data_IF_314942506232
#
_entry.id   IF_314942506232
#
_cell.length_a   1.000
_cell.length_b   1.000
_cell.length_c   1.000
_cell.angle_alpha   90.00
_cell.angle_beta   90.00
_cell.angle_gamma   90.00
#
_symmetry.space_group_name_H-M   'P 1'
#
loop_
_entity.id
_entity.type
_entity.pdbx_description
1 polymer ?
#
# COMPACT_ATOMS: atom_id res chain seq x y z
N UNK A 1 -24.39 1.28 -10.19
CA UNK A 1 -24.47 2.09 -9.04
C UNK A 1 -26.00 2.38 -8.91
N UNK A 2 -26.28 2.30 -7.82
CA UNK A 2 -27.37 2.12 -7.24
C UNK A 2 -28.18 3.74 -7.33
N UNK A 3 -29.07 4.39 -7.52
CA UNK A 3 -29.42 5.18 -7.88
C UNK A 3 -30.41 5.57 -5.91
N UNK A 4 -30.41 4.95 -5.38
CA UNK A 4 -30.77 4.67 -4.25
C UNK A 4 -30.37 4.86 -3.11
N UNK A 5 -30.19 4.90 -2.44
CA UNK A 5 -28.81 4.69 -1.15
C UNK A 5 -29.37 3.74 0.47
N UNK A 6 -29.09 3.20 0.70
CA UNK A 6 -29.42 2.67 2.05
C UNK A 6 -29.36 3.09 3.54
N UNK A 7 -29.98 3.20 4.52
CA UNK A 7 -29.41 3.32 5.78
C UNK A 7 -29.16 2.20 6.52
N UNK A 8 -28.09 3.23 7.49
CA UNK A 8 -26.84 2.65 8.14
C UNK A 8 -27.21 3.76 9.64
N UNK A 9 -26.24 3.17 10.96
CA UNK A 9 -26.17 3.89 11.94
C UNK A 9 -24.63 4.12 11.85
N UNK A 10 -24.27 5.68 11.95
CA UNK A 10 -23.21 6.11 12.20
C UNK A 10 -22.76 5.76 13.56
N UNK A 11 -22.20 4.72 14.40
CA UNK A 11 -21.53 5.13 15.60
C UNK A 11 -21.14 5.88 16.26
N UNK A 12 -20.02 7.11 15.36
CA UNK A 12 -19.32 8.05 16.00
C UNK A 12 -20.07 9.27 16.04
N UNK A 13 -20.91 9.64 15.18
CA UNK A 13 -22.09 10.86 15.50
C UNK A 13 -23.38 9.95 16.36
N UNK A 14 -23.83 8.89 16.63
CA UNK A 14 -24.60 8.46 17.12
C UNK A 14 -26.20 8.43 16.47
N UNK A 15 -26.07 8.34 15.10
CA UNK A 15 -27.33 8.55 14.02
C UNK A 15 -27.37 7.81 13.09
N UNK A 16 -28.97 7.60 12.83
CA UNK A 16 -29.02 7.02 11.54
C UNK A 16 -28.41 8.07 10.15
N UNK A 17 -27.72 7.54 9.38
CA UNK A 17 -27.14 7.62 8.03
C UNK A 17 -27.89 7.12 6.53
N UNK A 18 -28.11 7.99 5.35
CA UNK A 18 -28.48 7.57 4.05
C UNK A 18 -27.14 7.41 3.89
N UNK A 19 -26.85 6.73 3.42
CA UNK A 19 -25.71 5.88 2.86
C UNK A 19 -26.09 6.14 1.30
N UNK A 20 -25.54 7.12 0.48
CA UNK A 20 -25.69 7.82 -0.87
C UNK A 20 -24.57 6.96 -1.75
N UNK A 21 -23.43 6.33 -1.45
CA UNK A 21 -21.99 6.04 -2.61
C UNK A 21 -21.75 4.66 -1.71
N UNK A 22 -21.79 3.60 -2.15
CA UNK A 22 -20.89 2.69 -2.12
C UNK A 22 -19.45 2.86 -1.53
N UNK A 23 -19.30 2.73 -0.30
CA UNK A 23 -17.90 2.83 0.06
C UNK A 23 -17.36 1.31 0.29
N UNK A 24 -16.49 1.34 -0.42
CA UNK A 24 -16.26 -0.45 -0.46
C UNK A 24 -15.28 -0.53 0.96
N UNK A 25 -16.11 -1.06 1.60
CA UNK A 25 -15.68 -1.49 3.11
C UNK A 25 -15.09 -3.37 3.05
N UNK A 26 -13.20 -2.59 1.86
CA UNK A 26 -13.14 -4.28 1.86
C UNK A 26 -12.52 -4.44 3.93
N UNK A 27 -12.83 -6.20 3.59
CA UNK A 27 -12.31 -6.50 4.93
C UNK A 27 -10.58 -6.32 4.99
N UNK A 28 -9.87 -5.75 5.26
CA UNK A 28 -8.83 -5.47 5.81
C UNK A 28 -8.47 -6.80 6.43
N UNK A 29 -7.54 -7.96 5.42
CA UNK A 29 -7.19 -8.90 5.18
C UNK A 29 -8.04 -10.12 4.22
N UNK A 30 -8.92 -9.57 3.38
CA UNK A 30 -9.25 -9.94 2.41
C UNK A 30 -8.19 -9.84 1.41
N UNK A 31 -7.86 -11.51 0.57
CA UNK A 31 -7.12 -11.09 -0.73
C UNK A 31 -7.91 -9.88 -1.80
N UNK A 32 -8.81 -9.69 -1.62
CA UNK A 32 -9.78 -9.16 -2.66
C UNK A 32 -9.17 -7.31 -2.21
N UNK A 33 -9.05 -6.70 -0.67
CA UNK A 33 -8.17 -5.46 -0.25
C UNK A 33 -6.76 -5.75 -1.11
N UNK A 34 -6.10 -6.78 -0.77
CA UNK A 34 -4.76 -6.74 -1.75
C UNK A 34 -4.93 -6.10 -2.84
N UNK A 35 -5.54 -6.17 -3.86
CA UNK A 35 -5.73 -6.32 -5.22
C UNK A 35 -6.07 -4.45 -5.17
N UNK A 36 -6.97 -4.44 -4.55
CA UNK A 36 -7.70 -3.01 -5.18
C UNK A 36 -7.19 -2.11 -3.99
N UNK A 37 -6.51 -2.31 -2.81
CA UNK A 37 -5.65 -1.18 -2.03
C UNK A 37 -4.44 -1.39 -2.38
N UNK A 38 -3.38 -0.17 -2.00
CA UNK A 38 -2.11 -0.37 -1.71
C UNK A 38 -1.45 -1.05 -0.50
N UNK A 39 -1.64 -2.16 -0.18
CA UNK A 39 -1.68 -3.02 0.67
C UNK A 39 0.34 -3.40 1.37
N UNK A 40 0.34 -2.88 2.30
CA UNK A 40 1.43 -3.33 2.57
C UNK A 40 1.68 -4.87 3.10
N UNK A 41 2.41 -5.58 1.69
CA UNK A 41 2.44 -6.61 2.41
C UNK A 41 3.27 -7.15 3.64
N UNK A 42 2.68 -7.78 4.71
CA UNK A 42 3.61 -7.79 6.26
C UNK A 42 4.41 -9.20 6.29
N UNK A 43 3.83 -9.85 5.31
CA UNK A 43 4.76 -11.61 5.67
C UNK A 43 5.71 -11.51 5.06
N UNK A 44 5.98 -10.72 3.75
CA UNK A 44 7.57 -10.54 3.29
C UNK A 44 8.31 -9.25 3.70
N UNK A 45 7.42 -8.37 4.07
CA UNK A 45 8.15 -6.85 4.15
C UNK A 45 9.04 -6.95 5.40
N UNK A 46 9.92 -6.37 5.37
CA UNK A 46 10.61 -6.17 6.72
C UNK A 46 9.97 -5.02 7.53
N UNK A 47 8.56 -4.48 7.01
CA UNK A 47 7.87 -3.59 7.73
C UNK A 47 6.59 -4.52 8.09
N UNK A 48 6.09 -5.29 9.16
CA UNK A 48 4.94 -5.99 9.32
C UNK A 48 3.92 -5.49 9.35
N UNK A 49 3.91 -4.39 9.99
CA UNK A 49 2.74 -3.20 10.08
C UNK A 49 2.41 -2.39 9.33
N UNK A 50 0.88 -2.31 8.78
CA UNK A 50 0.07 -1.93 7.93
C UNK A 50 -0.33 -0.32 8.75
N UNK A 51 -0.19 -0.40 10.15
CA UNK A 51 -0.79 0.82 10.56
C UNK A 51 0.16 1.87 10.97
N UNK A 52 1.49 1.44 11.28
CA UNK A 52 2.23 1.86 11.83
C UNK A 52 4.07 1.76 10.94
N UNK A 53 5.08 2.72 11.10
CA UNK A 53 6.06 2.09 10.31
C UNK A 53 7.04 1.42 10.96
N UNK A 54 6.47 0.42 11.62
CA UNK A 54 7.30 -0.75 12.81
C UNK A 54 8.05 -1.40 11.97
N UNK A 55 9.40 -1.92 11.83
CA UNK A 55 10.35 -2.14 10.99
C UNK A 55 11.74 -3.00 10.92
N UNK A 56 11.82 -4.00 11.20
CA UNK A 56 12.61 -4.98 11.65
C UNK A 56 13.80 -4.81 10.51
N UNK A 57 15.00 -4.55 10.08
CA UNK A 57 16.24 -4.63 8.70
C UNK A 57 16.30 -6.37 8.31
N UNK A 58 16.45 -7.00 9.16
CA UNK A 58 15.93 -8.57 8.61
C UNK A 58 15.06 -9.03 9.21
N UNK A 59 14.55 -10.34 8.89
CA UNK A 59 13.37 -11.31 9.62
C UNK A 59 14.12 -12.06 10.90
N UNK A 60 15.33 -11.98 10.84
CA UNK A 60 16.15 -12.22 12.04
C UNK A 60 15.86 -11.34 13.11
N UNK A 61 16.09 -10.58 12.91
CA UNK A 61 15.80 -8.98 13.98
C UNK A 61 14.33 -9.02 14.65
N UNK A 62 13.36 -9.88 13.96
CA UNK A 62 11.77 -9.54 14.55
C UNK A 62 11.67 -10.53 15.90
N UNK A 63 12.89 -11.50 16.34
CA UNK A 63 12.86 -12.27 17.65
C UNK A 63 13.43 -11.61 18.53
N UNK A 64 14.34 -10.25 18.33
CA UNK A 64 15.02 -9.99 19.56
C UNK A 64 14.16 -8.87 20.22
N UNK A 65 14.67 -8.98 21.27
CA UNK A 65 13.55 -8.34 22.28
C UNK A 65 13.35 -6.75 21.99
N UNK A 66 14.39 -6.27 21.54
CA UNK A 66 13.89 -4.77 20.54
C UNK A 66 12.77 -5.10 20.47
N UNK A 67 13.11 -5.75 18.64
CA UNK A 67 11.92 -5.39 18.30
C UNK A 67 10.23 -5.69 18.76
N UNK A 68 10.44 -6.92 19.56
CA UNK A 68 9.52 -7.31 20.40
C UNK A 68 9.10 -6.40 21.77
N UNK A 69 10.00 -5.59 22.04
CA UNK A 69 8.93 -4.46 22.58
C UNK A 69 8.24 -3.37 21.61
N UNK A 70 8.65 -2.55 20.96
CA UNK A 70 7.97 -2.20 19.94
C UNK A 70 7.10 -2.64 19.13
N UNK A 71 6.95 -3.98 19.30
CA UNK A 71 5.98 -4.47 18.31
C UNK A 71 4.62 -4.60 19.60
N UNK A 72 4.75 -4.45 20.43
CA UNK A 72 3.89 -4.63 22.10
C UNK A 72 3.66 -2.76 22.36
N UNK A 73 3.98 -1.77 20.99
CA UNK A 73 4.07 -0.38 21.51
C UNK A 73 4.91 0.00 23.02
N UNK A 74 6.04 -0.88 23.55
CA UNK A 74 6.63 -0.19 24.70
C UNK A 74 8.25 0.55 24.23
N UNK A 75 8.60 1.24 25.15
CA UNK A 75 10.05 1.50 25.21
C UNK A 75 10.80 0.31 25.88
N UNK A 76 12.07 1.09 25.63
CA UNK A 76 13.12 0.35 25.97
C UNK A 76 13.46 0.08 28.22
N UNK A 77 12.30 1.01 28.52
CA UNK A 77 12.14 0.51 30.08
C UNK A 77 10.75 0.35 30.39
N UNK A 78 10.29 -0.44 28.86
CA UNK A 78 8.35 -1.03 29.05
C UNK A 78 7.36 -0.34 29.47
N UNK A 79 7.63 1.18 29.33
CA UNK A 79 7.03 1.60 29.49
C UNK A 79 6.20 2.07 27.88
N UNK A 80 4.79 2.51 28.03
CA UNK A 80 3.83 2.22 26.92
C UNK A 80 4.21 3.85 26.03
N UNK A 81 4.75 3.30 24.60
CA UNK A 81 5.30 3.92 23.17
C UNK A 81 4.85 3.42 22.09
N UNK A 82 3.76 4.71 21.78
CA UNK A 82 3.44 3.85 20.43
C UNK A 82 4.22 4.26 18.98
N UNK A 83 4.13 3.39 18.24
CA UNK A 83 4.93 3.26 17.05
C UNK A 83 4.36 4.30 16.42
N UNK A 84 5.34 5.25 15.70
CA UNK A 84 5.04 6.59 14.42
C UNK A 84 3.81 5.69 13.25
N UNK A 85 2.70 6.49 13.40
CA UNK A 85 1.63 5.92 12.63
C UNK A 85 1.87 6.19 10.70
N UNK A 86 1.63 5.50 10.31
CA UNK A 86 2.04 5.68 8.54
C UNK A 86 1.13 6.72 8.16
N UNK A 87 1.61 7.68 7.10
CA UNK A 87 1.16 9.12 6.58
C UNK A 87 0.50 8.61 5.19
N UNK A 88 -0.84 8.47 5.18
CA UNK A 88 -1.47 8.44 3.38
C UNK A 88 -0.51 8.88 2.48
N UNK A 89 -0.43 10.37 2.75
CA UNK A 89 0.29 10.97 1.59
C UNK A 89 1.68 10.62 1.62
N UNK A 90 2.17 9.69 2.64
CA UNK A 90 3.61 9.22 2.30
C UNK A 90 3.53 8.25 1.62
N UNK A 91 2.63 7.35 1.77
CA UNK A 91 2.09 6.05 0.94
C UNK A 91 2.25 6.20 -0.25
N UNK A 92 1.52 7.27 -1.09
CA UNK A 92 1.09 7.96 -2.20
C UNK A 92 2.35 8.57 -2.65
N UNK A 93 3.41 9.23 -2.20
CA UNK A 93 4.45 9.38 -2.77
C UNK A 93 5.65 8.34 -2.82
N UNK A 94 5.71 7.99 -1.71
CA UNK A 94 6.38 6.38 -2.15
C UNK A 94 6.57 5.43 -2.97
N UNK A 95 4.94 5.17 -3.09
CA UNK A 95 4.42 4.25 -4.74
C UNK A 95 4.73 5.16 -5.76
N UNK A 96 4.89 6.43 -5.96
CA UNK A 96 5.24 7.14 -7.22
C UNK A 96 6.93 7.02 -7.30
N UNK A 97 7.77 6.85 -6.14
CA UNK A 97 8.95 6.60 -6.13
C UNK A 97 8.90 5.47 -6.64
N UNK A 98 8.75 4.02 -6.51
CA UNK A 98 8.79 3.17 -6.46
C UNK A 98 8.72 2.86 -7.90
N UNK A 99 7.89 3.87 -8.65
CA UNK A 99 7.45 3.34 -10.32
C UNK A 99 8.47 4.44 -10.31
N UNK A 100 9.16 5.44 -10.00
CA UNK A 100 10.17 6.20 -11.21
C UNK A 100 11.38 5.72 -10.84
N UNK A 101 12.19 4.54 -9.98
CA UNK A 101 12.99 4.25 -9.35
C UNK A 101 12.92 2.58 -10.82
N UNK A 102 11.76 2.16 -11.01
CA UNK A 102 11.79 1.33 -11.98
C UNK A 102 12.66 2.08 -13.68
N UNK A 103 11.67 3.10 -13.90
CA UNK A 103 12.06 4.12 -15.17
C UNK A 103 13.48 4.45 -14.99
N UNK A 104 14.75 4.88 -14.06
CA UNK A 104 15.81 5.13 -13.89
C UNK A 104 16.27 4.44 -13.70
N UNK A 105 16.51 3.16 -13.21
CA UNK A 105 17.24 2.20 -12.37
C UNK A 105 16.72 0.84 -13.22
N UNK A 106 16.54 -0.13 -12.36
CA UNK A 106 15.59 -1.72 -12.67
C UNK A 106 14.91 -2.05 -12.03
N UNK A 107 14.75 -3.81 -11.95
CA UNK A 107 13.34 -4.06 -11.33
C UNK A 107 14.36 -4.25 -10.06
N UNK A 108 15.46 -4.85 -10.01
CA UNK A 108 16.20 -5.25 -8.42
C UNK A 108 16.03 -4.05 -7.37
N UNK A 109 15.97 -2.89 -7.55
CA UNK A 109 16.01 -1.25 -7.11
C UNK A 109 14.59 -1.49 -6.45
N UNK A 110 13.63 -1.71 -7.69
CA UNK A 110 12.08 -2.03 -7.28
C UNK A 110 11.84 -2.71 -5.96
N UNK A 111 12.37 -4.24 -6.27
CA UNK A 111 11.73 -5.14 -5.21
C UNK A 111 12.63 -4.73 -4.07
N UNK A 112 14.00 -4.42 -3.93
CA UNK A 112 14.32 -4.22 -2.47
C UNK A 112 13.64 -2.42 -1.74
N UNK A 113 13.49 -1.65 -2.80
CA UNK A 113 12.48 -0.10 -1.98
C UNK A 113 10.82 -0.42 -1.85
N UNK A 114 10.38 -1.64 -2.11
CA UNK A 114 9.43 -2.08 -1.70
C UNK A 114 9.42 -3.10 -0.51
N UNK A 115 10.16 -3.53 0.16
CA UNK A 115 10.77 -4.16 0.86
C UNK A 115 10.73 -3.09 2.28
N UNK A 116 11.66 -2.17 1.88
CA UNK A 116 11.41 -0.83 2.88
C UNK A 116 10.27 -0.31 3.23
N UNK A 117 10.12 0.35 2.19
CA UNK A 117 8.77 1.11 2.16
C UNK A 117 7.43 0.09 3.02
N UNK A 118 7.22 -1.34 2.72
CA UNK A 118 6.34 -1.97 2.93
C UNK A 118 5.02 -1.75 2.26
N UNK A 119 5.24 -1.18 0.21
CA UNK A 119 4.23 -0.91 -0.29
C UNK A 119 4.67 -1.95 -1.49
N UNK A 120 3.05 -2.42 -1.61
CA UNK A 120 2.88 -2.95 -2.72
C UNK A 120 1.79 -2.57 -3.91
N UNK A 121 1.55 -1.86 -4.91
CA UNK A 121 0.59 -1.42 -5.80
C UNK A 121 0.42 -2.82 -6.69
N UNK A 122 -1.00 -3.38 -6.88
CA UNK A 122 -0.88 -4.45 -8.37
C UNK A 122 -1.20 -3.71 -9.60
N UNK A 123 -1.45 -2.08 -9.38
CA UNK A 123 -2.01 -1.84 -10.89
C UNK A 123 -0.20 -1.46 -11.15
N UNK A 124 0.83 -0.72 -10.67
CA UNK A 124 1.82 -0.22 -10.81
C UNK A 124 2.76 -1.63 -11.15
N UNK A 125 2.40 -2.45 -10.39
CA UNK A 125 2.91 -3.70 -10.95
C UNK A 125 2.79 -4.36 -12.34
N UNK A 126 1.46 -4.24 -12.49
CA UNK A 126 0.97 -4.70 -14.17
C UNK A 126 1.05 -3.75 -15.16
N UNK A 127 1.71 -2.78 -14.84
CA UNK A 127 2.40 -1.58 -15.80
C UNK A 127 4.15 -1.74 -15.48
N UNK A 128 4.52 -2.04 -14.78
CA UNK A 128 6.11 -2.37 -14.89
C UNK A 128 6.29 -3.61 -15.43
N UNK A 129 5.56 -4.72 -15.11
CA UNK A 129 5.76 -6.04 -15.98
C UNK A 129 5.28 -5.48 -17.70
N UNK A 130 4.06 -5.15 -17.70
CA UNK A 130 4.18 -4.73 -19.36
C UNK A 130 4.97 -3.78 -20.11
N UNK A 131 5.91 -3.56 -19.27
CA UNK A 131 6.88 -2.45 -19.88
C UNK A 131 8.68 -3.14 -20.03
N UNK A 132 8.50 -4.68 -18.98
CA UNK A 132 9.22 -5.34 -19.48
C UNK A 132 9.31 -6.08 -20.87
N UNK A 133 10.95 -6.39 -21.13
CA UNK A 133 10.82 -7.12 -22.71
C UNK A 133 10.19 -7.87 -23.57
N UNK A 134 9.44 -9.29 -22.68
CA UNK A 134 8.95 -10.20 -22.74
C UNK A 134 7.19 -10.02 -23.04
N UNK A 135 6.91 -8.73 -22.77
CA UNK A 135 5.82 -8.10 -23.12
C UNK A 135 5.51 -7.81 -24.73
N UNK A 136 3.81 -7.89 -25.16
CA UNK A 136 4.21 -7.05 -26.54
C UNK A 136 4.29 -5.98 -26.72
N UNK A 137 4.22 -5.79 -27.76
CA UNK A 137 4.40 -4.28 -28.53
C UNK A 137 3.48 -3.24 -27.90
N UNK A 138 1.86 -3.67 -28.79
CA UNK A 138 0.97 -3.45 -28.18
C UNK A 138 0.53 -2.48 -26.71
N UNK A 139 0.92 -3.70 -25.79
CA UNK A 139 0.80 -3.62 -24.11
C UNK A 139 1.97 -2.19 -24.02
N UNK A 140 3.33 -2.58 -24.77
CA UNK A 140 4.48 -1.14 -24.03
C UNK A 140 3.47 0.08 -25.49
N UNK A 141 2.75 0.18 -26.67
CA UNK A 141 2.16 1.31 -26.77
C UNK A 141 1.08 1.97 -25.95
N UNK A 142 0.55 1.13 -25.56
CA UNK A 142 -0.54 1.64 -24.40
C UNK A 142 -0.14 2.41 -23.00
N UNK A 143 0.56 1.94 -22.07
CA UNK A 143 1.19 1.81 -21.67
C UNK A 143 2.12 3.67 -21.58
N UNK A 144 2.92 3.83 -22.63
CA UNK A 144 3.35 4.91 -23.37
C UNK A 144 2.41 5.70 -23.66
N UNK A 145 1.08 5.57 -24.17
CA UNK A 145 0.18 6.66 -24.25
C UNK A 145 -0.49 7.21 -22.49
N UNK A 146 -0.40 6.31 -21.62
CA UNK A 146 -0.90 6.69 -20.78
C UNK A 146 -0.02 7.34 -19.87
N UNK A 147 1.04 6.79 -20.32
CA UNK A 147 2.30 7.85 -19.02
C UNK A 147 2.17 9.81 -19.50
N UNK A 148 1.28 9.18 -21.17
CA UNK A 148 1.83 11.23 -21.81
C UNK A 148 0.54 11.79 -21.25
N UNK A 149 -0.89 11.01 -21.41
CA UNK A 149 -1.76 11.83 -20.78
C UNK A 149 -2.13 12.32 -19.48
N UNK A 150 -2.05 11.13 -18.64
CA UNK A 150 -2.21 11.50 -17.52
C UNK A 150 -1.29 10.09 -16.37
N UNK A 151 -0.51 10.58 -15.83
CA UNK A 151 0.34 9.37 -15.01
C UNK A 151 -0.43 8.98 -13.86
N UNK A 152 -1.08 9.63 -13.26
CA UNK A 152 -1.96 9.13 -12.26
C UNK A 152 -2.58 7.55 -12.77
N UNK A 153 -3.00 7.44 -13.72
CA UNK A 153 -4.03 6.34 -14.09
C UNK A 153 -2.76 4.97 -14.06
N UNK A 154 -1.57 5.39 -13.73
CA UNK A 154 -0.35 4.08 -14.09
C UNK A 154 -0.82 3.46 -12.76
N UNK A 155 -1.07 4.50 -11.55
CA UNK A 155 -1.25 3.91 -9.83
C UNK A 155 -2.98 3.80 -9.28
N UNK A 156 -2.52 3.04 -8.89
CA UNK A 156 -4.10 2.79 -8.02
C UNK A 156 -4.95 3.79 -7.41
N UNK A 157 -6.16 4.28 -8.60
CA UNK A 157 -6.57 5.22 -8.06
C UNK A 157 -7.41 5.40 -6.79
N UNK A 158 -7.29 4.27 -6.26
CA UNK A 158 -7.67 4.71 -4.34
C UNK A 158 -6.54 4.81 -3.75
N UNK A 159 -5.58 5.22 -4.19
CA UNK A 159 -4.43 5.96 -3.47
C UNK A 159 -4.63 7.44 -2.87
#
# INVERSE_FOLDING_TARGET
MTLNGFDAYDVSIGQPVLVMSMMLFFLGDSPMHAEITNIPVPGASLNPCRMCTLHAPKKVDKKTLFYLRQFLNLDLNGFPRLNQPRSWTKTIENTYDIYNLFNTRNITAVKNQRIIYGITDSLNNRVIEGKRLKSTAQIKAMIAEWEKEDPTELFNMFL
#
